data_IF_820127410749
#
_entry.id   IF_820127410749
#
_cell.length_a   1.000
_cell.length_b   1.000
_cell.length_c   1.000
_cell.angle_alpha   90.00
_cell.angle_beta   90.00
_cell.angle_gamma   90.00
#
_symmetry.space_group_name_H-M   'P 1'
#
loop_
_entity.id
_entity.type
_entity.pdbx_description
1 polymer ?
#
# COMPACT_ATOMS: atom_id res chain seq x y z
N UNK A 1 5.07 0.78 6.35
CA UNK A 1 4.47 1.69 4.90
C UNK A 1 2.86 0.75 5.24
N UNK A 2 1.90 1.56 4.79
CA UNK A 2 0.10 1.41 4.35
C UNK A 2 0.19 1.85 3.34
N UNK A 3 -1.01 1.03 2.22
CA UNK A 3 -1.10 1.32 1.06
C UNK A 3 -2.92 1.40 1.33
N UNK A 4 -3.87 2.14 0.90
CA UNK A 4 -5.46 2.42 0.14
C UNK A 4 -5.27 1.73 -1.26
N UNK A 5 -6.59 1.50 -1.28
CA UNK A 5 -7.02 1.37 -2.30
C UNK A 5 -6.84 -0.99 -2.82
N UNK A 6 -6.89 -1.27 -2.11
CA UNK A 6 -6.51 -2.75 -1.70
C UNK A 6 -8.06 -3.12 -2.52
N UNK A 7 -9.02 -2.86 -2.50
CA UNK A 7 -10.19 -3.05 -3.42
C UNK A 7 -10.40 -2.49 -4.52
N UNK A 8 -9.32 -1.29 -4.96
CA UNK A 8 -9.58 -0.47 -5.83
C UNK A 8 -10.29 -1.61 -7.54
N UNK A 9 -10.95 -1.38 -8.19
CA UNK A 9 -11.39 -1.87 -9.38
C UNK A 9 -10.20 -1.25 -10.42
N UNK A 10 -9.97 -2.40 -11.29
CA UNK A 10 -9.33 -1.97 -12.79
C UNK A 10 -9.83 -1.02 -13.21
N UNK A 11 -9.16 0.21 -14.41
CA UNK A 11 -9.86 1.18 -15.41
C UNK A 11 -10.92 2.19 -14.28
N UNK A 12 -10.83 2.23 -12.69
CA UNK A 12 -11.40 3.43 -12.41
C UNK A 12 -10.74 4.51 -11.70
N UNK A 13 -11.27 5.66 -11.60
CA UNK A 13 -10.49 6.72 -10.76
C UNK A 13 -10.96 6.50 -9.35
N UNK A 14 -10.57 6.41 -8.37
CA UNK A 14 -10.93 6.55 -6.55
C UNK A 14 -10.09 8.05 -6.01
N UNK A 15 -11.28 8.78 -6.78
CA UNK A 15 -11.56 10.29 -6.61
C UNK A 15 -10.14 11.44 -6.64
N UNK A 16 -8.91 10.74 -6.22
CA UNK A 16 -7.66 11.80 -7.04
C UNK A 16 -7.14 10.96 -7.92
N UNK A 17 -7.43 12.31 -8.82
CA UNK A 17 -6.93 12.45 -10.48
C UNK A 17 -5.60 10.77 -10.78
N UNK A 18 -4.50 10.88 -9.56
CA UNK A 18 -3.85 9.89 -9.71
C UNK A 18 -3.89 8.02 -9.07
N UNK A 19 -5.24 7.84 -8.04
CA UNK A 19 -5.74 7.30 -7.38
C UNK A 19 -6.15 6.21 -9.04
N UNK A 20 -5.69 5.41 -9.62
CA UNK A 20 -6.05 4.82 -10.97
C UNK A 20 -5.10 3.55 -11.51
N UNK A 21 -5.58 2.38 -11.36
CA UNK A 21 -4.75 0.98 -11.92
C UNK A 21 -5.14 1.22 -13.53
N UNK A 22 -4.22 1.30 -14.06
CA UNK A 22 -4.49 1.24 -15.73
C UNK A 22 -3.06 0.50 -16.60
N UNK A 23 -4.02 -0.20 -17.08
CA UNK A 23 -2.42 -0.57 -18.04
C UNK A 23 -2.03 -2.32 -17.13
N UNK A 24 -2.45 -2.43 -16.38
CA UNK A 24 -1.90 -3.27 -14.82
C UNK A 24 -1.08 -2.94 -13.93
N UNK A 25 -1.00 -1.47 -14.57
CA UNK A 25 0.35 -0.43 -13.59
C UNK A 25 -0.74 -0.41 -11.84
N UNK A 26 0.30 -0.25 -11.08
CA UNK A 26 -0.48 0.59 -10.05
C UNK A 26 -1.48 0.09 -9.10
N UNK A 27 -1.22 -1.55 -9.72
CA UNK A 27 -1.69 -2.50 -8.66
C UNK A 27 -1.69 -2.49 -7.01
N UNK A 28 -2.27 -3.03 -6.09
CA UNK A 28 -2.00 -2.95 -4.78
C UNK A 28 -1.02 -3.64 -4.80
N UNK A 29 -1.14 -5.39 -4.77
CA UNK A 29 -0.17 -6.00 -4.89
C UNK A 29 1.79 -6.10 -5.25
N UNK A 30 1.32 -5.28 -6.65
CA UNK A 30 2.81 -4.94 -7.52
C UNK A 30 3.09 -3.83 -6.48
N UNK A 31 2.86 -2.83 -5.93
CA UNK A 31 3.44 -2.16 -4.55
C UNK A 31 3.82 -2.79 -3.23
N UNK A 32 2.87 -3.57 -2.81
CA UNK A 32 3.30 -4.18 -1.72
C UNK A 32 4.29 -5.46 -1.89
N UNK A 33 4.56 -6.01 -2.97
CA UNK A 33 5.37 -6.87 -3.60
C UNK A 33 7.03 -6.27 -3.58
N UNK A 34 7.01 -4.90 -4.06
CA UNK A 34 7.97 -3.79 -4.30
C UNK A 34 8.97 -3.08 -2.86
N UNK A 35 7.18 -3.30 -1.84
CA UNK A 35 7.79 -2.50 -0.47
C UNK A 35 8.54 -3.30 -0.14
N UNK A 36 8.04 -5.04 -0.02
CA UNK A 36 8.53 -6.01 0.76
C UNK A 36 9.78 -6.59 0.35
N UNK A 37 10.07 -6.32 -0.95
CA UNK A 37 11.34 -6.37 -1.29
C UNK A 37 12.34 -5.63 -0.89
N UNK A 38 11.95 -4.40 -0.65
CA UNK A 38 12.83 -3.47 0.00
C UNK A 38 13.34 -3.65 1.30
N UNK A 39 12.49 -4.64 2.25
CA UNK A 39 12.70 -4.70 3.55
C UNK A 39 11.69 -3.96 4.05
N UNK A 40 10.74 -3.34 4.01
CA UNK A 40 9.58 -2.32 4.42
C UNK A 40 8.43 -3.28 4.72
N UNK A 41 8.67 -3.11 6.22
CA UNK A 41 6.83 -4.24 6.73
C UNK A 41 5.84 -3.11 6.37
N UNK A 42 4.48 -4.02 6.03
CA UNK A 42 3.62 -3.07 5.17
C UNK A 42 2.51 -3.70 6.09
N UNK A 43 1.73 -2.09 6.65
CA UNK A 43 0.21 -2.79 7.20
C UNK A 43 -0.39 -2.95 6.54
N UNK A 44 -1.15 -4.06 7.19
CA UNK A 44 -2.72 -4.71 6.14
C UNK A 44 -3.73 -3.51 6.50
N UNK A 45 -3.80 -2.97 7.37
CA UNK A 45 -5.02 -2.10 7.80
C UNK A 45 -4.23 -0.73 8.77
N UNK A 46 -5.11 0.47 8.37
CA UNK A 46 -4.51 1.91 8.43
C UNK A 46 -4.00 2.07 10.18
N UNK A 47 -5.07 1.61 11.17
CA UNK A 47 -4.60 1.35 12.24
C UNK A 47 -3.25 0.43 13.17
N UNK A 48 -3.17 -0.25 12.18
CA UNK A 48 -1.74 -0.99 12.30
C UNK A 48 -0.32 0.01 12.62
N UNK A 49 -0.47 0.89 11.59
CA UNK A 49 1.06 1.70 11.57
C UNK A 49 1.21 2.04 12.69
N UNK A 50 0.62 2.52 13.90
CA UNK A 50 1.19 3.01 15.10
C UNK A 50 2.11 1.86 15.90
N UNK A 51 1.45 0.55 15.71
CA UNK A 51 2.29 -0.77 16.13
C UNK A 51 3.52 -1.00 15.47
N UNK A 52 3.36 -1.05 14.17
CA UNK A 52 4.54 -1.07 13.32
C UNK A 52 5.97 0.00 13.53
N UNK A 53 5.09 1.44 13.79
CA UNK A 53 6.17 2.25 13.92
C UNK A 53 6.89 1.66 15.04
N UNK A 54 6.32 1.80 16.31
CA UNK A 54 6.56 1.62 17.52
C UNK A 54 7.46 0.88 17.50
N UNK A 55 7.26 -0.46 16.95
CA UNK A 55 8.07 -1.81 16.37
C UNK A 55 9.71 -1.05 15.91
N UNK A 56 9.61 -0.76 14.68
CA UNK A 56 10.71 0.35 13.95
C UNK A 56 11.56 0.68 15.01
N UNK A 57 11.03 1.69 15.81
CA UNK A 57 11.87 3.07 16.26
C UNK A 57 12.45 2.28 17.68
N UNK A 58 11.80 1.08 18.46
CA UNK A 58 12.50 0.47 19.51
C UNK A 58 13.65 -0.53 18.78
N UNK A 59 13.62 -0.58 17.69
CA UNK A 59 15.12 -1.37 17.41
C UNK A 59 16.24 -0.51 17.44
#
# INVERSE_FOLDING_TARGET
>A
AYLAGKSAPPGKRMGHAGAIIERGRGTFEGKVKALKAAGVEVASLPFEVPELLKKTLKA
#
